data_IF_475905045883
#
_entry.id   IF_475905045883
#
_cell.length_a   1.000
_cell.length_b   1.000
_cell.length_c   1.000
_cell.angle_alpha   90.00
_cell.angle_beta   90.00
_cell.angle_gamma   90.00
#
_symmetry.space_group_name_H-M   'P 1'
#
loop_
_entity.id
_entity.type
_entity.pdbx_description
1 polymer ?
#
# COMPACT_ATOMS: atom_id res chain seq x y z
N UNK A 1 -4.43 34.38 -10.17
CA UNK A 1 -3.94 33.09 -11.31
C UNK A 1 -3.86 31.76 -9.93
N UNK A 2 -4.50 30.64 -9.89
CA UNK A 2 -5.14 29.65 -9.75
C UNK A 2 -3.29 28.83 -9.44
N UNK A 3 -2.95 27.93 -8.65
CA UNK A 3 -1.34 27.66 -8.75
C UNK A 3 -1.03 26.95 -7.41
N UNK A 4 -2.23 27.40 -6.45
CA UNK A 4 -1.72 26.90 -5.04
C UNK A 4 -1.65 25.27 -4.78
N UNK A 5 -2.24 24.47 -5.46
CA UNK A 5 -1.99 23.00 -5.17
C UNK A 5 -1.37 22.24 -5.71
N UNK A 6 -0.71 22.18 -7.46
CA UNK A 6 0.14 21.21 -8.12
C UNK A 6 1.59 22.20 -7.57
N UNK A 7 2.36 23.05 -7.41
CA UNK A 7 3.49 22.65 -7.12
C UNK A 7 3.80 22.19 -5.53
N UNK A 8 3.24 22.61 -5.07
CA UNK A 8 3.34 21.95 -3.78
C UNK A 8 3.76 20.18 -4.14
N UNK A 9 2.96 19.82 -4.65
CA UNK A 9 2.53 18.09 -4.87
C UNK A 9 4.00 17.66 -5.62
N UNK A 10 4.34 18.89 -6.70
CA UNK A 10 5.51 18.38 -7.35
C UNK A 10 6.94 18.93 -6.64
N UNK A 11 6.83 19.74 -5.30
CA UNK A 11 8.11 19.92 -4.47
C UNK A 11 7.98 18.94 -3.94
N UNK A 12 7.33 18.11 -2.87
CA UNK A 12 7.25 16.93 -2.08
C UNK A 12 7.89 15.71 -3.15
N UNK A 13 7.73 15.40 -4.58
CA UNK A 13 8.18 14.37 -5.48
C UNK A 13 9.08 14.78 -5.50
N UNK A 14 9.51 16.18 -5.95
CA UNK A 14 11.27 16.46 -6.63
C UNK A 14 12.43 16.14 -5.52
N UNK A 15 11.75 16.99 -4.26
CA UNK A 15 12.45 16.41 -2.93
C UNK A 15 12.69 15.10 -2.40
N UNK A 16 11.79 13.75 -2.49
CA UNK A 16 12.18 12.79 -2.59
C UNK A 16 13.15 11.96 -3.95
N UNK A 17 12.62 11.93 -5.07
CA UNK A 17 13.39 11.71 -6.23
C UNK A 17 14.96 12.30 -6.03
N UNK A 18 14.80 13.74 -5.64
CA UNK A 18 16.63 14.42 -5.72
C UNK A 18 16.94 13.27 -4.50
N UNK A 19 16.77 12.87 -3.25
CA UNK A 19 17.66 12.26 -2.16
C UNK A 19 17.32 10.89 -2.37
N UNK A 20 16.82 10.47 -3.07
CA UNK A 20 16.67 9.06 -3.38
C UNK A 20 18.57 8.78 -4.94
N UNK A 21 17.97 9.61 -5.52
CA UNK A 21 19.42 9.58 -6.68
C UNK A 21 21.13 10.28 -5.98
N UNK A 22 20.97 11.46 -4.79
CA UNK A 22 21.93 11.36 -4.23
C UNK A 22 22.20 10.23 -3.43
N UNK A 23 21.71 9.54 -2.27
CA UNK A 23 21.51 8.12 -1.91
C UNK A 23 22.18 7.41 -3.26
N UNK A 24 21.62 6.67 -4.17
CA UNK A 24 21.97 6.22 -5.12
C UNK A 24 23.44 6.02 -5.57
N UNK A 25 23.84 7.08 -5.91
CA UNK A 25 25.11 7.49 -6.46
C UNK A 25 25.89 7.63 -5.06
N UNK A 26 25.91 7.68 -3.95
CA UNK A 26 26.95 7.78 -2.92
C UNK A 26 26.97 6.15 -2.45
N UNK A 27 26.25 5.58 -2.67
CA UNK A 27 25.93 3.81 -2.43
C UNK A 27 26.83 2.96 -3.32
N UNK A 28 26.58 3.71 -4.62
CA UNK A 28 26.76 2.86 -6.26
C UNK A 28 27.73 3.48 -6.26
N UNK A 29 29.05 4.26 -5.57
CA UNK A 29 30.05 4.92 -5.56
C UNK A 29 31.16 3.80 -6.89
N UNK A 30 31.21 3.14 -6.40
CA UNK A 30 32.18 1.84 -6.71
C UNK A 30 31.75 0.76 -7.95
N UNK A 31 30.17 1.16 -8.15
CA UNK A 31 29.79 0.07 -9.01
C UNK A 31 29.02 0.43 -10.05
N UNK A 32 29.75 0.82 -11.32
CA UNK A 32 29.18 1.31 -12.28
C UNK A 32 28.14 0.77 -13.33
N UNK A 33 28.15 -0.30 -12.78
CA UNK A 33 27.56 -1.50 -14.14
C UNK A 33 26.04 -1.87 -12.94
N UNK A 34 25.58 -1.17 -11.66
CA UNK A 34 24.64 -1.64 -10.67
C UNK A 34 23.28 -1.09 -11.68
N UNK A 35 22.36 -2.55 -11.58
CA UNK A 35 21.13 -2.36 -12.09
C UNK A 35 19.90 -1.87 -11.23
N UNK A 36 20.77 -1.24 -9.54
CA UNK A 36 19.86 -0.58 -8.89
C UNK A 36 18.91 0.45 -9.57
N UNK A 37 18.22 1.11 -9.13
CA UNK A 37 17.50 2.18 -10.30
C UNK A 37 15.60 2.63 -8.81
N UNK A 38 15.67 3.71 -9.28
CA UNK A 38 14.21 4.48 -8.47
C UNK A 38 13.09 3.41 -8.79
N UNK A 39 13.17 2.30 -9.76
CA UNK A 39 11.92 1.71 -9.41
C UNK A 39 11.25 0.75 -8.61
N UNK A 40 11.99 -0.22 -7.50
CA UNK A 40 10.82 0.08 -6.45
C UNK A 40 10.17 0.81 -5.80
N UNK A 41 10.71 2.06 -6.16
CA UNK A 41 9.77 2.85 -5.06
C UNK A 41 8.81 3.75 -6.44
N UNK A 42 8.93 3.56 -7.62
CA UNK A 42 7.96 4.00 -9.05
C UNK A 42 6.94 2.88 -9.15
N UNK A 43 7.35 1.88 -8.70
CA UNK A 43 6.33 0.83 -8.69
C UNK A 43 4.72 0.92 -7.78
N UNK A 44 5.42 1.83 -6.35
CA UNK A 44 4.29 2.00 -5.76
C UNK A 44 3.44 3.20 -5.81
N UNK A 45 3.97 4.03 -6.68
CA UNK A 45 4.06 5.21 -6.90
C UNK A 45 2.88 5.53 -7.79
N UNK A 46 3.32 4.11 -8.79
CA UNK A 46 2.84 4.36 -9.88
C UNK A 46 2.08 2.82 -10.10
N UNK A 47 1.17 2.04 -9.45
CA UNK A 47 0.92 1.13 -9.19
C UNK A 47 -0.34 -0.07 -10.40
N UNK A 48 -0.93 1.23 -11.19
CA UNK A 48 -1.27 0.79 -12.28
C UNK A 48 -0.86 0.27 -13.35
N UNK A 49 0.73 1.31 -13.74
CA UNK A 49 1.77 0.38 -14.52
C UNK A 49 2.66 -0.79 -13.98
N UNK A 50 2.53 -0.72 -12.92
CA UNK A 50 3.21 -2.18 -12.61
C UNK A 50 2.91 -3.27 -13.49
N UNK A 51 3.44 -3.68 -14.31
CA UNK A 51 3.20 -5.08 -15.13
C UNK A 51 4.07 -6.13 -14.60
N UNK A 52 4.95 -6.37 -13.63
CA UNK A 52 5.55 -7.73 -13.58
C UNK A 52 4.60 -7.93 -12.04
N UNK A 53 4.18 -7.41 -11.55
CA UNK A 53 3.49 -8.15 -10.57
C UNK A 53 2.28 -8.15 -10.89
N UNK A 54 1.48 -9.67 -11.01
CA UNK A 54 0.37 -10.62 -11.49
C UNK A 54 -1.21 -9.75 -9.94
N UNK A 55 -2.34 -10.21 -10.64
CA UNK A 55 -3.12 -9.35 -9.47
C UNK A 55 -2.88 -10.21 -8.54
N UNK A 56 -3.19 -9.40 -6.90
CA UNK A 56 -3.10 -9.80 -6.04
C UNK A 56 -4.12 -10.79 -5.33
N UNK A 57 -5.36 -10.17 -5.75
CA UNK A 57 -6.69 -11.27 -5.90
C UNK A 57 -7.55 -10.86 -4.36
N UNK A 58 -7.39 -9.93 -4.14
CA UNK A 58 -7.52 -9.35 -2.74
C UNK A 58 -8.96 -7.84 -2.99
N UNK A 59 -9.89 -8.33 -2.78
CA UNK A 59 -10.97 -7.43 -2.46
C UNK A 59 -11.21 -6.76 -1.14
N UNK A 60 -11.74 -5.78 -1.37
CA UNK A 60 -11.99 -4.74 0.28
C UNK A 60 -12.56 -5.85 1.24
N UNK A 61 -13.63 -6.81 0.92
CA UNK A 61 -14.09 -7.21 1.59
C UNK A 61 -13.55 -8.39 2.57
N UNK A 62 -12.40 -9.11 1.69
CA UNK A 62 -11.45 -10.27 2.19
C UNK A 62 -10.83 -9.59 2.92
N UNK A 63 -9.79 -8.35 2.74
CA UNK A 63 -9.23 -7.32 3.77
C UNK A 63 -9.75 -7.24 4.37
N UNK A 64 -10.64 -6.76 4.97
CA UNK A 64 -11.82 -5.88 5.74
C UNK A 64 -11.72 -7.60 7.19
N UNK A 65 -12.00 -8.45 6.31
CA UNK A 65 -12.08 -10.12 7.31
C UNK A 65 -10.77 -10.44 7.90
N UNK A 66 -9.76 -10.47 7.27
CA UNK A 66 -8.46 -10.65 7.60
C UNK A 66 -7.92 -9.19 8.60
N UNK A 67 -7.86 -7.87 8.16
CA UNK A 67 -8.19 -6.72 9.51
C UNK A 67 -8.55 -7.04 10.88
N UNK A 68 -10.34 -8.08 10.77
CA UNK A 68 -11.08 -8.20 11.93
C UNK A 68 -10.24 -9.28 12.59
N UNK A 69 -9.66 -10.15 12.03
CA UNK A 69 -8.86 -11.77 12.44
C UNK A 69 -7.59 -11.17 13.16
N UNK A 70 -6.85 -10.32 12.47
CA UNK A 70 -5.33 -9.85 12.79
C UNK A 70 -5.63 -8.87 13.88
N UNK A 71 -6.34 -8.57 14.16
CA UNK A 71 -6.34 -7.28 15.07
C UNK A 71 -7.30 -7.97 16.23
N UNK A 72 -7.97 -8.89 16.41
CA UNK A 72 -9.07 -10.16 16.78
C UNK A 72 -10.01 -8.89 17.60
N UNK A 73 -10.60 -8.36 16.30
CA UNK A 73 -12.10 -7.46 16.61
C UNK A 73 -12.85 -8.18 16.92
N UNK A 74 -13.98 -7.93 17.71
CA UNK A 74 -15.12 -8.67 18.12
C UNK A 74 -15.99 -8.75 16.74
N UNK A 75 -16.61 -9.77 16.46
CA UNK A 75 -17.64 -9.90 15.17
C UNK A 75 -18.33 -8.93 14.89
N UNK A 76 -18.94 -8.48 16.33
CA UNK A 76 -20.18 -7.40 16.42
C UNK A 76 -19.96 -6.28 16.96
N UNK A 77 -18.59 -5.80 16.91
CA UNK A 77 -17.86 -4.63 17.45
C UNK A 77 -18.03 -3.48 16.41
N UNK A 78 -18.20 -2.16 16.72
CA UNK A 78 -18.38 -1.37 15.50
C UNK A 78 -17.66 -0.90 14.96
N UNK A 79 -16.14 -1.32 14.86
CA UNK A 79 -15.02 -1.09 14.13
C UNK A 79 -14.73 -2.58 13.19
N UNK A 80 -15.76 -3.74 13.65
CA UNK A 80 -15.63 -5.20 12.44
C UNK A 80 -16.86 -4.25 11.78
N UNK A 81 -17.65 -4.19 12.22
CA UNK A 81 -19.32 -3.46 10.96
C UNK A 81 -18.72 -2.46 10.44
N UNK A 82 -17.97 -1.48 11.05
CA UNK A 82 -17.51 -0.74 9.84
C UNK A 82 -16.58 -1.16 8.72
N UNK A 83 -15.71 -1.90 9.18
CA UNK A 83 -14.61 -2.24 8.29
C UNK A 83 -15.33 -3.06 7.00
N UNK A 84 -16.75 -4.24 7.47
CA UNK A 84 -17.19 -4.97 6.40
C UNK A 84 -18.32 -4.00 5.46
N UNK A 85 -18.59 -2.98 6.25
CA UNK A 85 -19.74 -2.32 5.29
C UNK A 85 -19.35 -0.31 5.12
N UNK A 86 -17.95 -0.72 5.18
CA UNK A 86 -17.58 0.67 4.90
C UNK A 86 -17.98 1.57 3.37
N UNK A 87 -18.80 1.02 2.76
CA UNK A 87 -19.89 2.09 1.71
C UNK A 87 -21.28 2.37 1.92
N UNK A 88 -21.58 1.61 3.56
CA UNK A 88 -23.06 2.18 4.03
C UNK A 88 -23.03 3.50 4.28
N UNK A 89 -24.26 4.15 3.77
CA UNK A 89 -24.40 5.88 3.92
C UNK A 89 -24.73 6.39 5.36
N UNK A 90 -25.25 4.90 6.30
CA UNK A 90 -25.09 5.15 7.91
C UNK A 90 -24.09 5.41 8.32
N UNK A 91 -22.91 4.84 8.03
CA UNK A 91 -21.66 5.33 8.66
C UNK A 91 -21.12 6.63 8.09
N UNK A 92 -21.66 7.22 8.48
CA UNK A 92 -21.76 8.85 8.08
C UNK A 92 -20.17 9.73 8.57
N UNK A 93 -19.08 8.97 8.09
CA UNK A 93 -17.81 9.71 8.05
C UNK A 93 -17.37 10.32 6.83
N UNK A 94 -16.87 11.62 6.89
CA UNK A 94 -16.26 11.82 5.55
C UNK A 94 -15.41 10.98 4.40
N UNK A 95 -15.42 9.69 4.97
CA UNK A 95 -14.31 8.66 4.70
C UNK A 95 -15.29 7.55 3.76
N UNK A 96 -16.52 7.53 4.21
CA UNK A 96 -17.52 6.62 3.60
C UNK A 96 -17.07 6.24 2.17
N UNK A 97 -17.14 5.31 1.29
CA UNK A 97 -16.47 3.99 0.33
C UNK A 97 -15.10 4.39 0.24
N UNK A 98 -13.98 4.79 0.60
CA UNK A 98 -13.10 5.04 0.83
C UNK A 98 -12.17 3.74 1.97
N UNK A 99 -12.66 2.78 1.10
CA UNK A 99 -11.82 1.45 2.25
C UNK A 99 -10.29 1.88 2.79
N UNK A 100 -9.66 2.89 2.63
CA UNK A 100 -8.00 2.92 2.75
C UNK A 100 -8.35 3.60 4.20
N UNK A 101 -9.05 4.96 4.07
CA UNK A 101 -8.77 5.72 4.79
C UNK A 101 -10.49 5.08 6.25
N UNK A 102 -11.14 4.42 5.93
CA UNK A 102 -11.78 3.57 6.97
C UNK A 102 -11.04 2.32 7.65
N UNK A 103 -9.86 1.37 6.93
CA UNK A 103 -9.09 0.96 7.97
C UNK A 103 -7.93 1.88 8.38
N UNK A 104 -7.67 3.12 8.13
CA UNK A 104 -6.48 3.67 8.85
C UNK A 104 -7.25 4.22 9.86
N UNK A 105 -8.89 4.71 10.07
CA UNK A 105 -9.34 5.32 11.36
C UNK A 105 -9.73 3.79 12.59
N UNK A 106 -9.54 2.79 12.23
CA UNK A 106 -9.82 1.63 12.68
C UNK A 106 -8.17 1.32 13.18
N UNK A 107 -6.73 1.53 12.33
CA UNK A 107 -5.79 0.76 12.72
C UNK A 107 -5.03 2.14 13.54
N UNK A 108 -5.07 3.02 13.66
CA UNK A 108 -4.52 4.81 14.05
C UNK A 108 -4.89 4.14 15.48
N UNK A 109 -5.49 3.85 16.32
CA UNK A 109 -5.88 3.37 17.86
C UNK A 109 -4.98 1.94 18.30
N UNK A 110 -4.72 1.21 17.64
CA UNK A 110 -4.21 -0.28 17.56
C UNK A 110 -2.79 0.21 17.19
N UNK A 111 -2.39 0.40 16.11
CA UNK A 111 -1.19 -0.45 15.35
C UNK A 111 0.11 0.92 15.88
N UNK A 112 1.01 1.17 16.09
CA UNK A 112 2.40 2.26 16.00
C UNK A 112 2.31 3.55 14.89
N UNK A 113 2.52 4.24 15.30
CA UNK A 113 2.40 5.61 14.54
C UNK A 113 3.61 5.27 13.28
N UNK A 114 5.05 4.45 13.68
CA UNK A 114 5.48 4.12 12.87
C UNK A 114 6.10 2.86 12.54
N UNK A 115 5.83 2.64 11.27
CA UNK A 115 6.87 1.16 10.34
C UNK A 115 8.04 1.03 10.66
N UNK A 116 8.51 -0.36 10.15
CA UNK A 116 9.96 -0.49 10.55
C UNK A 116 10.41 -1.08 9.06
N UNK A 117 9.22 -1.19 8.11
CA UNK A 117 9.45 -2.15 6.97
C UNK A 117 10.16 -0.83 6.03
N UNK A 118 11.45 -1.41 4.85
CA UNK A 118 12.01 -0.60 4.57
C UNK A 118 11.00 -0.66 2.82
N UNK A 119 11.23 -0.12 2.03
CA UNK A 119 10.67 0.18 0.21
C UNK A 119 10.54 -1.52 -0.15
N UNK A 120 11.64 -2.07 -0.11
CA UNK A 120 12.31 -3.13 -0.26
C UNK A 120 11.77 -4.69 0.53
N UNK A 121 11.48 -4.26 1.56
CA UNK A 121 10.70 -5.29 2.41
C UNK A 121 9.08 -5.50 1.75
N UNK A 122 8.35 -4.07 1.98
CA UNK A 122 7.30 -4.30 1.15
C UNK A 122 6.89 -4.73 0.12
N UNK A 123 7.98 -4.57 -0.86
CA UNK A 123 7.93 -4.96 -2.28
C UNK A 123 8.25 -6.60 -2.28
N UNK A 124 8.97 -7.09 -1.78
CA UNK A 124 9.18 -8.34 -1.26
C UNK A 124 7.49 -9.09 -0.73
N UNK A 125 6.92 -8.56 0.17
CA UNK A 125 6.09 -9.34 0.74
C UNK A 125 5.15 -8.79 -0.47
N UNK A 126 4.35 -7.95 -0.88
CA UNK A 126 3.39 -7.43 -2.36
C UNK A 126 4.26 -8.86 -3.35
N UNK A 127 4.90 -9.35 -3.36
CA UNK A 127 5.30 -10.42 -4.95
C UNK A 127 5.23 -11.48 -3.91
N UNK A 128 5.09 -11.94 -2.74
CA UNK A 128 5.13 -12.88 -1.91
C UNK A 128 3.24 -13.41 -2.38
N UNK A 129 2.52 -12.15 -1.66
CA UNK A 129 1.01 -12.49 -2.08
C UNK A 129 0.74 -12.53 -3.41
N UNK A 130 1.42 -11.93 -4.55
CA UNK A 130 0.92 -12.02 -5.87
C UNK A 130 1.18 -13.47 -6.61
N UNK A 131 2.26 -14.04 -5.83
CA UNK A 131 2.91 -15.66 -6.35
C UNK A 131 1.55 -16.07 -5.58
N UNK A 132 1.57 -16.27 -3.87
CA UNK A 132 0.15 -16.70 -3.28
C UNK A 132 -0.88 -17.13 -4.26
N UNK A 133 -0.86 -15.86 -4.61
CA UNK A 133 -2.53 -15.96 -5.34
C UNK A 133 -2.51 -16.42 -7.10
N UNK A 134 -1.28 -16.93 -7.31
CA UNK A 134 -1.11 -17.22 -8.72
C UNK A 134 -0.84 -18.60 -8.85
N UNK A 135 -0.45 -19.18 -7.49
CA UNK A 135 -0.89 -20.51 -7.50
C UNK A 135 -2.05 -21.55 -6.99
N UNK A 136 -2.71 -20.80 -6.33
CA UNK A 136 -3.88 -21.36 -5.62
C UNK A 136 -5.00 -21.27 -7.23
N UNK A 137 -4.49 -20.45 -8.28
CA UNK A 137 -5.36 -20.32 -9.52
C UNK A 137 -4.90 -21.39 -10.25
N UNK A 138 -3.60 -21.20 -10.18
CA UNK A 138 -3.01 -23.34 -11.22
C UNK A 138 -3.58 -24.45 -10.40
N UNK A 139 -3.88 -24.46 -8.86
CA UNK A 139 -4.48 -25.80 -7.95
C UNK A 139 -5.85 -25.87 -8.77
N UNK A 140 -6.73 -24.73 -8.34
CA UNK A 140 -7.78 -24.51 -9.08
C UNK A 140 -8.59 -25.23 -10.42
N UNK A 141 -7.39 -25.37 -11.43
CA UNK A 141 -7.69 -24.91 -12.51
C UNK A 141 -7.12 -27.14 -12.62
N UNK A 142 -6.69 -27.55 -12.00
CA UNK A 142 -6.41 -28.80 -12.12
C UNK A 142 -7.14 -30.29 -11.64
#
# INVERSE_FOLDING_TARGET
>A
QKTQGNDKKKRVLTDFLNKWRVFHQELHTSDQDTTDSFYPAMRLLLPHLDKERVAYGIKEHTYAKLLIEVLCLGKDSPDANLLLHFKAPKTAQAEAGDFAAVAQSVLKNRCPDKGSLTIEEVNRDLDAIAVGNANKAKEAVR
#
